data_IF_488265581638
#
_entry.id   IF_488265581638
#
_cell.length_a   1.000
_cell.length_b   1.000
_cell.length_c   1.000
_cell.angle_alpha   90.00
_cell.angle_beta   90.00
_cell.angle_gamma   90.00
#
_symmetry.space_group_name_H-M   'P 1'
#
loop_
_entity.id
_entity.type
_entity.pdbx_description
1 polymer ?
#
# COMPACT_ATOMS: atom_id res chain seq x y z
N UNK A 1 5.68 -14.95 22.22
CA UNK A 1 5.81 -14.57 21.24
C UNK A 1 4.85 -14.02 20.76
N UNK A 2 4.88 -12.54 20.51
CA UNK A 2 3.67 -12.21 19.72
C UNK A 2 3.76 -12.24 18.26
N UNK A 3 2.62 -12.56 17.64
CA UNK A 3 2.79 -13.09 16.12
C UNK A 3 2.27 -11.33 15.88
N UNK A 4 3.02 -10.86 14.35
CA UNK A 4 2.17 -9.11 13.83
C UNK A 4 1.15 -9.95 12.73
N UNK A 5 0.41 -9.22 13.38
CA UNK A 5 -0.64 -9.24 11.95
C UNK A 5 -0.93 -8.71 11.18
N UNK A 6 -0.45 -8.60 9.63
CA UNK A 6 -0.87 -7.66 8.71
C UNK A 6 -1.83 -8.16 7.88
N UNK A 7 -2.74 -6.87 7.57
CA UNK A 7 -3.97 -6.96 6.71
C UNK A 7 -3.80 -6.35 5.54
N UNK A 8 -4.58 -6.57 4.21
CA UNK A 8 -4.00 -6.15 3.43
C UNK A 8 -5.52 -5.03 3.21
N UNK A 9 -5.07 -4.43 2.85
CA UNK A 9 -6.24 -3.07 3.39
C UNK A 9 -6.81 -2.48 2.00
N UNK A 10 -8.15 -2.14 1.68
CA UNK A 10 -8.07 -1.92 -0.10
C UNK A 10 -8.60 -0.37 0.03
N UNK A 11 -8.94 0.30 0.91
CA UNK A 11 -8.95 1.81 1.56
C UNK A 11 -9.00 2.41 2.45
N UNK A 12 -8.97 3.36 2.58
CA UNK A 12 -8.50 4.26 3.95
C UNK A 12 -9.87 3.65 5.41
N UNK A 13 -11.26 2.51 4.73
CA UNK A 13 -12.35 2.27 6.16
C UNK A 13 -11.46 0.99 5.88
N UNK A 14 -10.94 -0.05 5.47
CA UNK A 14 -10.00 -1.30 5.73
C UNK A 14 -9.23 -1.14 6.59
N UNK A 15 -8.51 -0.04 6.56
CA UNK A 15 -7.68 0.56 7.58
C UNK A 15 -8.25 0.35 9.00
N UNK A 16 -9.32 1.38 8.93
CA UNK A 16 -9.93 1.80 10.18
C UNK A 16 -10.40 -0.04 10.66
N UNK A 17 -11.14 -0.81 10.18
CA UNK A 17 -11.85 -1.81 10.61
C UNK A 17 -10.51 -2.76 11.05
N UNK A 18 -9.14 -2.60 10.18
CA UNK A 18 -8.10 -3.07 10.88
C UNK A 18 -7.68 -3.06 11.95
N UNK A 19 -7.65 -1.59 12.46
CA UNK A 19 -6.99 -1.02 13.00
C UNK A 19 -7.84 -1.40 14.44
N UNK A 20 -9.48 -0.95 14.47
CA UNK A 20 -10.12 -1.49 15.74
C UNK A 20 -10.04 -3.47 16.06
N UNK A 21 -9.95 -3.56 14.78
CA UNK A 21 -9.62 -5.03 15.28
C UNK A 21 -8.11 -6.11 15.83
N UNK A 22 -7.44 -4.34 16.06
CA UNK A 22 -6.17 -4.70 17.35
C UNK A 22 -5.04 -5.30 15.88
N UNK A 23 -5.41 -5.17 14.50
CA UNK A 23 -3.73 -4.96 13.84
C UNK A 23 -3.27 -4.42 13.99
N UNK A 24 -1.96 -4.16 13.69
CA UNK A 24 -0.60 -3.64 14.06
C UNK A 24 0.27 -2.56 12.47
N UNK A 25 -0.50 -3.54 11.73
CA UNK A 25 0.64 -3.30 10.57
C UNK A 25 -0.73 -3.64 9.37
N UNK A 26 -0.69 -2.88 8.63
CA UNK A 26 -1.70 -3.33 6.82
C UNK A 26 -0.53 -2.72 5.58
N UNK A 27 -1.08 -3.27 5.12
CA UNK A 27 -0.94 -3.22 3.25
C UNK A 27 -1.86 -2.30 3.10
N UNK A 28 -1.67 -0.99 2.21
CA UNK A 28 -2.87 -0.40 1.64
C UNK A 28 -2.61 -0.01 0.90
N UNK A 29 -3.69 -0.61 -0.13
CA UNK A 29 -3.94 -0.94 -1.26
C UNK A 29 -4.81 0.02 -2.03
N UNK A 30 -5.18 0.23 -3.65
CA UNK A 30 -6.93 0.30 -3.95
C UNK A 30 -7.19 -0.90 -4.70
N UNK A 31 -8.09 -0.93 -5.23
CA UNK A 31 -8.57 -2.06 -6.08
C UNK A 31 -8.21 -3.17 -6.00
N UNK A 32 -8.50 -3.79 -4.53
CA UNK A 32 -8.16 -5.31 -4.59
C UNK A 32 -8.44 -6.15 -5.29
N UNK A 33 -9.91 -5.99 -6.01
CA UNK A 33 -10.25 -7.03 -6.52
C UNK A 33 -9.27 -6.81 -8.05
N UNK A 34 -8.73 -6.27 -8.26
CA UNK A 34 -7.64 -6.35 -9.44
C UNK A 34 -6.09 -6.76 -8.77
N UNK A 35 -6.28 -7.32 -7.87
CA UNK A 35 -4.88 -7.32 -7.28
C UNK A 35 -3.77 -6.21 -6.39
N UNK A 36 -5.17 -5.14 -5.94
CA UNK A 36 -4.10 -4.33 -5.10
C UNK A 36 -3.50 -3.52 -6.34
N UNK A 37 -3.74 -1.95 -6.50
CA UNK A 37 -2.80 -0.71 -7.15
C UNK A 37 -2.10 0.32 -6.19
N UNK A 38 -1.18 0.81 -6.25
CA UNK A 38 -1.57 1.95 -5.83
C UNK A 38 -2.20 2.47 -4.95
N UNK A 39 -2.37 2.87 -3.71
CA UNK A 39 -3.23 3.76 -3.27
C UNK A 39 -2.97 5.32 -3.34
N UNK A 40 -4.00 6.23 -2.73
CA UNK A 40 -4.04 7.64 -2.95
C UNK A 40 -3.43 8.24 -1.60
N UNK A 41 -2.54 9.25 -2.03
CA UNK A 41 -1.78 9.66 -0.50
C UNK A 41 -2.56 10.34 0.44
N UNK A 42 -4.26 10.73 -0.28
CA UNK A 42 -4.90 11.18 1.03
C UNK A 42 -5.06 10.19 1.94
N UNK A 43 -5.05 8.47 1.40
CA UNK A 43 -5.84 7.94 2.32
C UNK A 43 -4.81 7.34 3.22
N UNK A 44 -3.72 7.40 2.92
CA UNK A 44 -2.67 7.10 3.52
C UNK A 44 -2.06 8.19 4.67
N UNK A 45 -2.33 9.43 4.79
CA UNK A 45 -2.22 10.51 5.18
C UNK A 45 -3.02 10.19 6.46
N UNK A 46 -4.62 10.03 5.75
CA UNK A 46 -5.47 10.29 7.02
C UNK A 46 -5.47 9.16 8.00
N UNK A 47 -4.77 7.43 7.05
CA UNK A 47 -4.83 6.59 8.29
C UNK A 47 -3.40 7.35 8.88
N UNK A 48 -2.77 7.68 8.72
CA UNK A 48 -1.63 7.71 9.49
C UNK A 48 -1.54 8.86 10.54
N UNK A 49 -2.71 10.02 10.36
CA UNK A 49 -3.24 11.41 11.44
C UNK A 49 -3.85 10.05 12.34
N UNK A 50 -4.76 9.55 11.95
CA UNK A 50 -6.05 8.99 12.70
C UNK A 50 -5.75 7.44 13.37
N UNK A 51 -4.33 6.71 13.49
CA UNK A 51 -4.21 5.51 13.98
C UNK A 51 -2.23 5.54 13.77
N UNK A 52 -2.14 4.25 14.64
CA UNK A 52 -0.61 4.00 15.36
C UNK A 52 0.07 3.46 13.92
N UNK A 53 -1.03 2.27 12.99
CA UNK A 53 -0.31 1.59 12.11
C UNK A 53 0.52 1.79 11.53
N UNK A 54 1.44 0.54 11.08
CA UNK A 54 2.39 0.61 10.53
C UNK A 54 1.87 0.57 9.20
N UNK A 55 2.05 1.24 8.38
CA UNK A 55 1.55 0.85 6.78
C UNK A 55 2.66 1.05 5.88
N UNK A 56 2.36 -0.26 5.18
CA UNK A 56 3.11 -0.37 4.13
C UNK A 56 2.23 -0.24 2.78
N UNK A 57 2.74 0.61 1.52
CA UNK A 57 1.71 0.43 0.71
C UNK A 57 2.16 0.23 -0.94
N UNK A 58 1.00 -0.40 -1.16
CA UNK A 58 1.73 -0.90 -2.95
C UNK A 58 1.56 0.34 -3.43
N UNK A 59 2.94 -0.30 -4.49
CA UNK A 59 3.08 0.24 -5.55
C UNK A 59 2.81 -0.45 -7.07
N UNK A 60 1.69 -0.17 -7.13
CA UNK A 60 1.22 -1.08 -8.75
C UNK A 60 0.69 -0.31 -9.78
N UNK A 61 1.16 0.46 -10.77
CA UNK A 61 0.38 1.54 -11.59
C UNK A 61 -0.65 1.21 -12.44
N UNK A 62 -0.62 -0.03 -12.80
CA UNK A 62 -1.86 -0.80 -13.33
C UNK A 62 -2.02 -2.28 -13.25
N UNK A 63 -3.69 -2.33 -13.62
CA UNK A 63 -3.35 -3.71 -13.42
C UNK A 63 -3.08 -5.58 -14.24
N UNK A 64 -2.61 -4.92 -15.93
CA UNK A 64 -2.62 -5.46 -16.54
C UNK A 64 -1.53 -6.30 -16.70
N UNK A 65 -1.17 -7.15 -16.92
CA UNK A 65 -0.01 -8.03 -16.99
C UNK A 65 1.10 -7.66 -15.79
N UNK A 66 2.53 -8.12 -16.67
CA UNK A 66 3.53 -7.60 -16.18
C UNK A 66 4.66 -7.24 -16.32
N UNK A 67 4.61 -6.81 -17.93
CA UNK A 67 4.89 -6.31 -18.24
C UNK A 67 5.53 -5.25 -18.23
N UNK A 68 5.99 -4.07 -17.46
CA UNK A 68 6.10 -2.45 -17.25
C UNK A 68 7.08 -1.90 -18.33
N UNK A 69 6.58 -0.57 -18.94
CA UNK A 69 7.65 -0.28 -20.03
C UNK A 69 8.41 0.82 -19.12
N UNK A 70 9.28 1.52 -19.34
CA UNK A 70 10.33 2.38 -18.64
C UNK A 70 9.66 3.11 -17.64
N UNK A 71 8.72 3.69 -18.72
CA UNK A 71 7.94 4.76 -18.13
C UNK A 71 6.88 4.61 -16.84
N UNK A 72 6.56 3.44 -16.70
CA UNK A 72 6.02 2.53 -16.08
C UNK A 72 6.42 2.40 -14.63
N UNK A 73 7.68 2.02 -14.81
CA UNK A 73 8.74 2.01 -13.97
C UNK A 73 9.12 3.41 -12.71
N UNK A 74 9.19 4.43 -13.86
CA UNK A 74 10.25 5.66 -13.48
C UNK A 74 8.85 6.07 -12.24
N UNK A 75 7.27 6.17 -12.95
CA UNK A 75 6.02 6.58 -12.33
C UNK A 75 6.12 5.76 -10.92
N UNK A 76 5.93 4.32 -11.18
CA UNK A 76 6.63 3.56 -9.79
C UNK A 76 7.22 4.26 -8.57
N UNK A 77 8.54 4.06 -9.13
CA UNK A 77 9.54 5.10 -8.13
C UNK A 77 8.83 6.15 -7.56
N UNK A 78 8.44 7.46 -8.40
CA UNK A 78 7.77 8.72 -8.17
C UNK A 78 6.96 8.10 -6.93
N UNK A 79 5.99 7.57 -7.50
CA UNK A 79 4.67 7.17 -6.38
C UNK A 79 5.29 6.79 -5.10
N UNK A 80 6.41 5.85 -4.94
CA UNK A 80 7.16 5.24 -4.06
C UNK A 80 7.83 6.75 -3.05
N UNK A 81 8.23 7.38 -3.86
CA UNK A 81 9.26 8.58 -3.14
C UNK A 81 8.16 9.39 -2.38
N UNK A 82 6.98 9.83 -2.98
CA UNK A 82 5.95 10.70 -2.63
C UNK A 82 5.26 9.65 -1.33
N UNK A 83 4.55 8.59 -1.33
CA UNK A 83 4.47 8.13 -0.82
C UNK A 83 5.45 8.19 0.81
N UNK A 84 6.51 8.06 0.71
CA UNK A 84 7.22 7.97 2.05
C UNK A 84 7.21 8.82 2.16
N UNK A 85 7.38 10.49 1.69
CA UNK A 85 7.42 11.40 2.00
C UNK A 85 6.14 12.03 2.79
N UNK A 86 4.68 11.40 2.58
CA UNK A 86 3.85 11.58 3.56
C UNK A 86 3.67 10.41 4.09
N UNK A 87 4.72 9.42 4.66
CA UNK A 87 4.53 9.05 6.16
C UNK A 87 4.32 7.75 6.33
N UNK A 88 4.36 6.89 4.35
CA UNK A 88 4.02 5.46 4.50
C UNK A 88 5.41 4.99 5.20
N UNK A 89 5.26 3.71 5.88
CA UNK A 89 6.57 2.85 6.85
C UNK A 89 7.27 2.27 5.97
N UNK A 90 6.62 1.40 4.44
CA UNK A 90 7.52 1.08 3.61
C UNK A 90 6.81 0.98 2.34
N UNK A 91 7.37 0.44 1.10
CA UNK A 91 6.83 0.34 -0.40
C UNK A 91 7.02 -1.53 -0.46
N UNK A 92 5.56 -1.85 -1.00
CA UNK A 92 5.82 -3.14 -1.54
C UNK A 92 5.45 -3.27 -3.05
N UNK A 93 6.39 -3.52 -4.06
CA UNK A 93 5.96 -3.42 -5.74
C UNK A 93 5.55 -4.11 -6.10
N UNK A 94 4.51 -3.94 -7.09
CA UNK A 94 3.71 -4.85 -7.71
C UNK A 94 4.32 -5.53 -8.54
N UNK A 95 5.36 -5.59 -8.48
CA UNK A 95 6.04 -6.48 -10.08
C UNK A 95 5.90 -7.60 -9.74
N UNK A 96 5.86 -9.14 -10.54
CA UNK A 96 6.12 -10.11 -10.55
C UNK A 96 7.22 -10.31 -9.96
N UNK A 97 7.61 -11.34 -9.42
CA UNK A 97 9.02 -11.55 -8.99
C UNK A 97 9.31 -12.77 -10.24
N UNK A 98 9.55 -13.47 -10.52
CA UNK A 98 9.22 -14.40 -10.93
C UNK A 98 10.11 -15.49 -10.59
N UNK A 99 9.74 -15.96 -10.00
CA UNK A 99 10.37 -16.78 -10.08
C UNK A 99 9.76 -17.03 -9.90
#
# INVERSE_FOLDING_TARGET
MERMIEVCAGSYQDCIAAYQGSAKRVELNSALSVGGLTPSVASLVRVKQETDLTVICMVRVRAAGFCYEKEDVEIMLEDAKILLDHGADGIAFGFLNED
#
